data_IF_732475824812
#
_entry.id   IF_732475824812
#
_cell.length_a   1.000
_cell.length_b   1.000
_cell.length_c   1.000
_cell.angle_alpha   90.00
_cell.angle_beta   90.00
_cell.angle_gamma   90.00
#
_symmetry.space_group_name_H-M   'P 1'
#
loop_
_entity.id
_entity.type
_entity.pdbx_description
1 polymer ?
#
# COMPACT_ATOMS: atom_id res chain seq x y z
N UNK A 1 -11.55 -0.86 -14.30
CA UNK A 1 -11.27 -2.12 -15.44
C UNK A 1 -12.43 -3.51 -15.43
N UNK A 2 -12.18 -3.99 -14.36
CA UNK A 2 -12.92 -5.30 -14.22
C UNK A 2 -15.10 -5.10 -14.60
N UNK A 3 -15.48 -4.16 -14.45
CA UNK A 3 -16.74 -3.63 -14.86
C UNK A 3 -16.59 -3.32 -16.14
N UNK A 4 -15.88 -2.97 -16.75
CA UNK A 4 -15.99 -2.92 -18.16
C UNK A 4 -15.59 -3.58 -18.88
N UNK A 5 -14.74 -4.83 -18.33
CA UNK A 5 -14.44 -5.94 -19.44
C UNK A 5 -15.54 -6.92 -18.97
N UNK A 6 -16.48 -7.06 -18.44
CA UNK A 6 -17.54 -8.00 -17.60
C UNK A 6 -18.64 -7.66 -18.64
N UNK A 7 -18.33 -5.90 -19.53
CA UNK A 7 -19.79 -5.34 -19.59
C UNK A 7 -21.10 -5.17 -18.49
N UNK A 8 -20.54 -4.78 -17.41
CA UNK A 8 -21.34 -4.83 -16.23
C UNK A 8 -22.02 -3.76 -15.88
N UNK A 9 -23.32 -3.44 -15.44
CA UNK A 9 -23.72 -2.33 -15.09
C UNK A 9 -23.49 -1.18 -13.78
N UNK A 10 -23.09 -0.15 -13.57
CA UNK A 10 -22.72 0.49 -12.56
C UNK A 10 -23.89 0.11 -11.49
N UNK A 11 -23.49 -0.76 -10.41
CA UNK A 11 -24.53 -0.60 -9.12
C UNK A 11 -24.20 -0.72 -8.07
N UNK A 12 -24.79 -0.55 -6.93
CA UNK A 12 -24.66 -0.18 -5.50
C UNK A 12 -23.75 -1.29 -5.34
N UNK A 13 -24.03 -2.46 -5.30
CA UNK A 13 -22.79 -3.72 -5.36
C UNK A 13 -21.42 -3.45 -5.84
N UNK A 14 -21.51 -3.00 -7.47
CA UNK A 14 -20.11 -2.16 -7.61
C UNK A 14 -19.49 -1.33 -6.76
N UNK A 15 -20.51 -0.08 -6.48
CA UNK A 15 -19.92 0.99 -5.80
C UNK A 15 -19.28 0.53 -4.50
N UNK A 16 -20.00 -0.46 -3.48
CA UNK A 16 -19.19 -1.11 -2.59
C UNK A 16 -17.80 -1.87 -2.28
N UNK A 17 -17.61 -2.47 -3.79
CA UNK A 17 -16.58 -3.02 -4.21
C UNK A 17 -15.52 -2.37 -4.48
N UNK A 18 -15.78 -1.06 -4.89
CA UNK A 18 -14.57 -0.07 -5.72
C UNK A 18 -14.59 0.58 -4.18
N UNK A 19 -15.36 1.29 -3.43
CA UNK A 19 -15.10 1.57 -2.16
C UNK A 19 -14.03 1.03 -0.91
N UNK A 20 -14.33 -0.75 -0.91
CA UNK A 20 -13.71 -1.81 -0.18
C UNK A 20 -11.82 -2.03 -0.89
N UNK A 21 -12.14 -1.82 -2.42
CA UNK A 21 -10.90 -1.63 -3.25
C UNK A 21 -9.48 -0.27 -2.79
N UNK A 22 -10.54 0.64 -2.96
CA UNK A 22 -9.79 1.99 -2.69
C UNK A 22 -9.08 1.79 -1.07
N UNK A 23 -10.09 1.18 -0.01
CA UNK A 23 -9.36 0.96 1.16
C UNK A 23 -8.01 0.20 0.86
N UNK A 24 -8.32 -0.44 0.21
CA UNK A 24 -7.11 -1.49 0.58
C UNK A 24 -6.00 -1.48 -0.13
N UNK A 25 -6.07 -0.54 -1.16
CA UNK A 25 -4.99 0.08 -2.27
C UNK A 25 -4.23 1.49 -1.12
N UNK A 26 -5.29 1.99 -0.59
CA UNK A 26 -4.46 3.33 0.51
C UNK A 26 -4.07 2.54 1.04
N UNK A 27 -4.32 1.73 1.84
CA UNK A 27 -3.47 0.70 2.93
C UNK A 27 -2.41 0.45 2.97
N UNK A 28 -1.98 -0.42 1.39
CA UNK A 28 -0.78 -0.77 0.90
C UNK A 28 0.07 0.30 0.61
N UNK A 29 -0.28 1.34 -0.29
CA UNK A 29 0.58 2.51 -0.69
C UNK A 29 0.98 3.62 0.82
N UNK A 30 -0.02 3.61 1.97
CA UNK A 30 0.48 3.84 3.29
C UNK A 30 1.97 3.06 3.75
N UNK A 31 1.33 1.83 3.92
CA UNK A 31 2.21 0.72 4.21
C UNK A 31 3.74 1.14 3.39
N UNK A 32 4.03 1.06 2.28
CA UNK A 32 5.30 1.37 1.95
C UNK A 32 5.84 2.85 1.73
N UNK A 33 5.28 3.37 1.70
CA UNK A 33 6.02 4.73 2.30
C UNK A 33 6.00 4.70 3.97
N UNK A 34 5.34 4.79 4.47
CA UNK A 34 6.21 4.18 5.91
C UNK A 34 6.88 3.26 6.09
N UNK A 35 7.59 2.10 5.12
CA UNK A 35 8.52 1.28 5.11
C UNK A 35 9.67 2.56 4.60
N UNK A 36 9.51 3.14 3.66
CA UNK A 36 10.76 4.16 3.09
C UNK A 36 11.13 5.23 4.37
N UNK A 37 10.44 5.71 4.61
CA UNK A 37 10.72 6.69 6.09
C UNK A 37 11.37 5.69 7.10
N UNK A 38 10.91 4.52 7.75
CA UNK A 38 11.50 3.50 8.18
C UNK A 38 12.84 3.49 7.97
N UNK A 39 13.36 3.28 6.79
CA UNK A 39 14.57 2.90 6.43
C UNK A 39 15.77 4.03 6.60
N UNK A 40 14.63 5.33 6.15
CA UNK A 40 15.51 6.83 5.96
C UNK A 40 16.10 6.97 7.79
N UNK A 41 15.24 6.67 8.53
CA UNK A 41 14.99 7.32 10.24
C UNK A 41 16.04 6.30 10.58
N UNK A 42 15.19 5.35 10.85
CA UNK A 42 15.66 3.81 11.76
C UNK A 42 16.76 3.10 11.34
N UNK A 43 17.32 3.04 10.18
CA UNK A 43 18.87 2.49 9.20
C UNK A 43 19.29 3.36 8.83
N UNK A 44 19.29 4.61 9.02
CA UNK A 44 20.11 5.94 8.73
C UNK A 44 20.20 5.70 7.19
N UNK A 45 19.66 5.05 6.34
CA UNK A 45 19.70 5.11 4.87
C UNK A 45 19.76 6.66 4.04
N UNK A 46 20.78 6.95 2.99
CA UNK A 46 20.16 8.13 2.23
C UNK A 46 19.16 7.64 1.47
N UNK A 47 18.52 9.08 0.80
CA UNK A 47 17.27 8.67 0.04
C UNK A 47 17.93 8.66 -1.59
N UNK A 48 17.85 7.54 -2.05
CA UNK A 48 18.58 7.18 -3.09
C UNK A 48 17.90 6.07 -4.09
N UNK A 49 18.08 5.65 -4.78
CA UNK A 49 17.21 4.63 -5.94
C UNK A 49 17.82 3.45 -5.71
N UNK A 50 18.76 2.78 -4.91
CA UNK A 50 18.57 1.22 -4.26
C UNK A 50 17.92 0.84 -2.73
N UNK A 51 18.28 2.15 -2.11
CA UNK A 51 17.16 2.13 -1.01
C UNK A 51 15.62 2.11 -1.54
N UNK A 52 15.33 2.66 -2.61
CA UNK A 52 13.82 2.87 -3.11
C UNK A 52 13.51 1.26 -3.28
N UNK A 53 14.44 0.76 -4.46
CA UNK A 53 14.26 -0.76 -4.55
C UNK A 53 14.30 -1.84 -3.44
N UNK A 54 14.95 -1.66 -2.32
CA UNK A 54 15.49 -2.40 -1.06
C UNK A 54 14.07 -2.90 -0.46
N UNK A 55 13.53 -1.31 -0.75
CA UNK A 55 12.03 -1.11 0.21
C UNK A 55 10.67 -1.39 -0.33
N UNK A 56 10.65 -1.74 -1.61
CA UNK A 56 9.74 -1.92 -2.52
C UNK A 56 9.80 -3.22 -2.47
N UNK A 57 11.04 -4.20 -2.65
CA UNK A 57 11.50 -5.49 -2.26
C UNK A 57 10.95 -6.17 -1.31
N UNK A 58 10.93 -5.69 -0.29
CA UNK A 58 10.62 -6.13 1.49
C UNK A 58 9.21 -6.06 1.58
N UNK A 59 8.24 -4.76 0.58
CA UNK A 59 7.11 -4.88 0.66
C UNK A 59 6.28 -5.82 -0.58
N UNK A 60 7.05 -5.78 -1.06
CA UNK A 60 6.53 -6.64 -2.87
C UNK A 60 5.58 -8.19 -2.36
N UNK A 61 6.70 -9.18 -1.29
CA UNK A 61 6.45 -10.44 -0.67
C UNK A 61 4.85 -10.25 0.06
N UNK A 62 4.78 -9.50 1.19
CA UNK A 62 3.66 -9.62 1.79
C UNK A 62 2.47 -8.81 1.10
N UNK A 63 2.35 -7.81 0.00
CA UNK A 63 1.59 -7.16 -0.45
C UNK A 63 0.75 -8.64 -1.44
N UNK A 64 1.49 -9.16 -1.67
CA UNK A 64 1.24 -9.95 -3.10
C UNK A 64 0.66 -11.24 -2.48
N UNK A 65 1.20 -11.51 -1.36
CA UNK A 65 0.40 -12.76 -0.49
C UNK A 65 -0.79 -12.46 -0.04
N UNK A 66 -1.25 -10.65 0.34
CA UNK A 66 -2.62 -10.67 0.96
C UNK A 66 -3.56 -10.41 -0.79
N UNK A 67 -2.54 -10.05 -1.72
CA UNK A 67 -3.53 -10.11 -3.05
C UNK A 67 -3.78 -11.36 -3.28
N UNK A 68 -2.98 -12.11 -3.31
CA UNK A 68 -3.56 -13.57 -3.46
C UNK A 68 -4.17 -14.88 -2.72
N UNK A 69 -4.13 -14.47 -1.38
CA UNK A 69 -5.15 -14.41 -0.86
C UNK A 69 -6.69 -14.02 -0.88
N UNK A 70 -6.85 -12.79 -1.02
CA UNK A 70 -7.83 -12.29 -1.24
C UNK A 70 -8.54 -12.88 -2.66
N UNK A 71 -7.73 -13.00 -3.30
CA UNK A 71 -8.08 -13.70 -4.96
C UNK A 71 -8.27 -14.52 -4.94
N UNK A 72 -7.98 -15.67 -4.43
CA UNK A 72 -7.98 -17.13 -4.01
C UNK A 72 -9.07 -17.00 -3.77
N UNK A 73 -9.85 -16.40 -2.40
CA UNK A 73 -10.70 -16.56 -2.32
C UNK A 73 -11.77 -15.44 -2.68
N UNK A 74 -11.88 -14.90 -3.78
CA UNK A 74 -12.85 -14.52 -4.45
C UNK A 74 -13.24 -15.44 -5.39
N UNK A 75 -12.57 -16.03 -6.03
CA UNK A 75 -12.59 -17.24 -7.06
C UNK A 75 -13.79 -17.85 -6.98
N UNK A 76 -14.14 -18.54 -5.77
CA UNK A 76 -15.42 -19.51 -6.05
C UNK A 76 -17.11 -18.62 -6.31
N UNK A 77 -16.71 -17.21 -5.54
CA UNK A 77 -17.68 -16.20 -5.41
C UNK A 77 -17.94 -16.21 -7.18
N UNK A 78 -16.90 -15.74 -7.70
CA UNK A 78 -16.89 -15.46 -9.17
C UNK A 78 -17.09 -16.04 -9.96
N UNK A 79 -17.45 -17.71 -9.77
CA UNK A 79 -17.65 -18.68 -10.27
C UNK A 79 -18.94 -19.04 -10.35
N UNK A 80 -19.45 -18.97 -8.87
CA UNK A 80 -20.88 -19.05 -8.97
C UNK A 80 -21.81 -18.16 -9.33
N UNK A 81 -21.29 -17.19 -10.16
CA UNK A 81 -22.49 -16.79 -11.11
C UNK A 81 -23.68 -17.23 -11.96
N UNK A 82 -24.83 -16.54 -10.76
CA UNK A 82 -26.26 -16.86 -11.90
C UNK A 82 -27.23 -17.94 -10.72
N UNK A 83 -26.59 -18.19 -9.61
CA UNK A 83 -27.26 -18.95 -8.28
C UNK A 83 -27.76 -17.90 -7.98
N UNK A 84 -28.94 -18.22 -7.10
CA UNK A 84 -30.11 -17.69 -6.74
C UNK A 84 -29.61 -16.97 -5.29
N UNK A 85 -30.02 -15.30 -5.18
CA UNK A 85 -29.16 -14.67 -4.14
C UNK A 85 -27.64 -14.43 -4.32
N UNK A 86 -26.90 -14.54 -5.27
CA UNK A 86 -25.61 -14.34 -5.33
C UNK A 86 -25.73 -12.99 -6.33
N UNK A 87 -26.62 -12.50 -6.91
CA UNK A 87 -26.89 -11.56 -7.74
C UNK A 87 -26.19 -9.97 -7.52
N UNK A 88 -25.83 -9.79 -6.00
CA UNK A 88 -25.39 -8.26 -5.33
C UNK A 88 -24.02 -9.07 -5.47
N UNK A 89 -23.41 -10.00 -4.69
CA UNK A 89 -22.69 -10.88 -4.23
C UNK A 89 -21.50 -10.85 -5.52
N UNK A 90 -21.79 -11.74 -6.73
CA UNK A 90 -20.98 -11.91 -7.55
C UNK A 90 -20.68 -10.10 -8.68
N UNK A 91 -21.23 -9.04 -8.80
CA UNK A 91 -20.52 -7.71 -9.22
C UNK A 91 -19.77 -7.19 -8.36
N UNK A 92 -19.96 -6.96 -6.69
CA UNK A 92 -19.07 -6.76 -5.57
C UNK A 92 -17.48 -7.77 -5.68
N UNK A 93 -17.38 -9.15 -5.89
CA UNK A 93 -16.61 -10.05 -6.24
C UNK A 93 -15.58 -10.19 -6.93
N UNK A 94 -16.54 -9.57 -8.13
CA UNK A 94 -15.60 -9.31 -9.34
C UNK A 94 -14.80 -8.31 -9.44
N UNK A 95 -15.70 -6.93 -9.31
CA UNK A 95 -14.92 -5.70 -8.99
C UNK A 95 -13.49 -5.80 -7.81
N UNK A 96 -13.83 -6.15 -6.79
CA UNK A 96 -12.50 -6.50 -5.65
C UNK A 96 -11.67 -7.38 -6.74
N UNK A 97 -12.14 -8.27 -7.39
CA UNK A 97 -10.80 -9.09 -7.96
C UNK A 97 -9.61 -8.51 -8.80
N UNK A 98 -10.70 -7.74 -9.99
CA UNK A 98 -9.99 -7.26 -10.77
C UNK A 98 -9.30 -6.24 -10.15
N UNK A 99 -9.81 -5.60 -9.79
CA UNK A 99 -9.27 -4.54 -8.79
C UNK A 99 -7.62 -4.47 -8.00
N UNK A 100 -7.86 -5.46 -7.14
CA UNK A 100 -6.22 -5.98 -6.56
C UNK A 100 -5.78 -5.85 -7.50
N UNK A 101 -5.51 -6.70 -8.68
CA UNK A 101 -4.35 -7.10 -9.22
C UNK A 101 -4.01 -5.50 -10.26
N UNK A 102 -4.97 -4.68 -10.72
CA UNK A 102 -4.66 -3.62 -11.30
C UNK A 102 -4.10 -2.45 -10.04
N UNK A 103 -4.71 -2.28 -9.05
CA UNK A 103 -4.24 -1.78 -7.71
C UNK A 103 -2.95 -1.97 -7.00
N UNK A 104 -2.67 -3.26 -7.04
CA UNK A 104 -0.86 -4.04 -6.84
C UNK A 104 -0.24 -3.25 -7.47
N UNK A 105 -0.39 -3.84 -8.92
CA UNK A 105 0.16 -3.08 -10.16
C UNK A 105 0.62 -1.89 -10.00
N UNK A 106 -0.51 -1.11 -9.77
CA UNK A 106 -0.52 0.62 -9.34
C UNK A 106 0.49 0.79 -8.42
N UNK A 107 0.21 0.31 -7.36
CA UNK A 107 1.25 0.47 -6.45
C UNK A 107 2.62 0.50 -6.19
N UNK A 108 2.97 -0.71 -6.64
CA UNK A 108 3.70 -0.99 -6.99
C UNK A 108 4.70 -0.30 -8.09
N UNK A 109 4.70 0.12 -8.99
CA UNK A 109 4.77 1.35 -10.20
C UNK A 109 5.00 2.64 -10.17
N UNK A 110 3.55 2.95 -9.55
CA UNK A 110 3.28 4.36 -9.61
C UNK A 110 4.03 5.01 -8.07
N UNK A 111 3.23 4.14 -6.92
CA UNK A 111 4.24 5.39 -5.37
C UNK A 111 5.51 4.92 -5.56
N UNK A 112 6.30 3.96 -5.60
CA UNK A 112 7.88 3.85 -6.01
C UNK A 112 8.62 5.05 -7.09
N UNK A 113 7.40 5.63 -7.92
CA UNK A 113 7.99 6.73 -8.79
C UNK A 113 7.67 8.03 -8.06
N UNK A 114 6.50 8.44 -7.99
CA UNK A 114 6.00 9.26 -7.27
C UNK A 114 6.82 9.79 -6.15
N UNK A 115 6.99 8.79 -5.00
CA UNK A 115 8.17 9.04 -4.16
C UNK A 115 9.57 9.59 -4.57
N UNK A 116 10.23 9.01 -5.46
CA UNK A 116 11.23 9.15 -6.18
C UNK A 116 11.16 10.75 -6.87
N UNK A 117 10.10 11.06 -7.76
CA UNK A 117 9.69 12.13 -8.40
C UNK A 117 9.48 13.35 -7.22
N UNK A 118 8.93 13.32 -5.97
CA UNK A 118 8.46 14.22 -5.00
C UNK A 118 8.59 14.17 -4.03
N UNK A 119 9.06 12.83 -3.53
CA UNK A 119 9.20 12.56 -1.68
C UNK A 119 10.67 13.13 -1.11
N UNK A 120 11.34 13.32 -1.67
CA UNK A 120 12.91 13.72 -1.49
C UNK A 120 12.88 14.53 -0.11
N UNK A 121 12.51 15.60 -1.00
CA UNK A 121 12.23 16.96 -0.26
C UNK A 121 11.72 16.96 1.21
N UNK A 122 10.40 15.91 1.40
CA UNK A 122 9.28 15.92 2.28
C UNK A 122 10.45 15.12 3.03
N UNK A 123 11.10 13.63 2.52
CA UNK A 123 11.44 12.35 3.58
C UNK A 123 12.24 12.95 3.86
N UNK A 124 13.65 14.14 3.11
CA UNK A 124 14.61 14.39 3.77
C UNK A 124 14.34 15.57 5.07
N UNK A 125 12.95 16.31 5.39
CA UNK A 125 12.67 17.01 5.80
C UNK A 125 12.38 16.46 7.54
N UNK A 126 11.08 14.90 7.26
CA UNK A 126 11.32 14.37 8.60
C UNK A 126 12.36 13.54 9.39
N UNK A 127 13.54 13.31 7.88
CA UNK A 127 14.72 12.20 9.03
C UNK A 127 15.63 14.02 9.30
N UNK A 128 15.59 14.87 8.90
CA UNK A 128 16.01 16.21 9.60
C UNK A 128 15.16 16.73 10.83
N UNK A 129 14.27 16.49 11.40
CA UNK A 129 13.52 17.26 12.50
C UNK A 129 14.18 16.95 13.43
N UNK A 130 14.28 18.48 14.69
CA UNK A 130 15.41 18.87 15.34
C UNK A 130 15.04 17.48 16.84
N UNK A 131 13.61 16.46 16.58
CA UNK A 131 13.44 15.71 17.59
C UNK A 131 14.90 14.52 17.92
N UNK A 132 15.84 14.25 17.09
CA UNK A 132 16.38 13.11 16.62
C UNK A 132 17.99 14.04 17.81
N UNK A 133 17.73 15.31 17.03
CA UNK A 133 19.37 16.23 17.87
C UNK A 133 18.60 16.53 18.94
N UNK A 134 17.76 16.76 19.73
CA UNK A 134 17.14 16.94 21.11
C UNK A 134 17.64 15.82 22.15
N UNK A 135 17.65 14.25 21.34
CA UNK A 135 18.00 12.85 22.20
C UNK A 135 19.37 12.83 22.23
N UNK A 136 20.01 13.36 21.47
CA UNK A 136 21.69 13.34 21.44
C UNK A 136 22.34 14.19 22.17
N UNK A 137 21.77 15.45 22.82
CA UNK A 137 22.11 16.48 23.58
C UNK A 137 21.46 16.30 24.66
N UNK A 138 20.60 15.62 25.13
CA UNK A 138 20.01 14.96 26.84
C UNK A 138 20.70 13.87 26.77
N UNK A 139 21.44 13.27 26.19
CA UNK A 139 22.29 12.13 26.89
C UNK A 139 23.55 12.77 27.22
N UNK A 140 24.55 13.78 26.61
CA UNK A 140 25.85 14.05 26.77
C UNK A 140 25.54 14.94 28.24
N UNK A 141 24.21 15.70 28.56
CA UNK A 141 24.27 16.76 29.62
C UNK A 141 24.13 16.41 31.14
N UNK A 142 24.18 15.09 31.34
CA UNK A 142 24.05 14.83 32.84
C UNK A 142 25.19 14.42 33.19
N UNK A 143 26.15 15.09 33.86
CA UNK A 143 26.97 14.71 34.51
C UNK A 143 26.71 13.92 35.59
N UNK A 144 27.60 12.51 35.75
CA UNK A 144 26.83 11.98 36.74
C UNK A 144 27.23 12.38 38.55
N UNK A 145 26.55 12.50 39.14
CA UNK A 145 26.63 13.40 40.64
C UNK A 145 27.87 11.93 41.42
N UNK A 146 28.75 12.32 41.84
CA UNK A 146 29.65 11.44 42.97
C UNK A 146 29.13 11.35 43.78
#
# INVERSE_FOLDING_TARGET
VGIWLMGGTMSIATLVGLITLAGIAARNGIMMISHYLHLMKEEGEQFTRPMIVRGTQERLVPVLMTALTAGLALVPLILAAGEPGREILHPVAVVIFSGIFTSTLLDFLVTPLVFWRFGRASAERLTSSPAATAASDMTIATPIPA
#
